data_IF_983182850188
#
_entry.id   IF_983182850188
#
_cell.length_a   1.000
_cell.length_b   1.000
_cell.length_c   1.000
_cell.angle_alpha   90.00
_cell.angle_beta   90.00
_cell.angle_gamma   90.00
#
_symmetry.space_group_name_H-M   'P 1'
#
loop_
_entity.id
_entity.type
_entity.pdbx_description
1 polymer ?
#
# COMPACT_ATOMS: atom_id res chain seq x y z
N UNK A 1 -50.87 42.76 32.97
CA UNK A 1 -49.85 42.50 33.59
C UNK A 1 -48.85 41.25 32.36
N UNK A 2 -48.54 41.76 31.54
CA UNK A 2 -47.70 41.15 30.42
C UNK A 2 -46.40 40.37 31.04
N UNK A 3 -46.26 39.69 31.37
CA UNK A 3 -44.87 39.21 31.87
C UNK A 3 -44.38 38.62 30.59
N UNK A 4 -43.84 39.10 29.61
CA UNK A 4 -43.27 38.57 28.65
C UNK A 4 -42.09 37.17 29.12
N UNK A 5 -42.50 35.67 29.13
CA UNK A 5 -41.22 35.06 29.21
C UNK A 5 -40.50 35.14 28.17
N UNK A 6 -39.16 35.80 28.61
CA UNK A 6 -37.86 35.71 27.51
C UNK A 6 -37.79 34.58 27.03
N UNK A 7 -38.08 34.09 26.19
CA UNK A 7 -37.51 32.33 25.92
C UNK A 7 -35.92 32.60 25.58
N UNK A 8 -34.89 31.93 26.17
CA UNK A 8 -33.87 31.91 26.35
C UNK A 8 -33.41 30.57 25.43
N UNK A 9 -33.15 30.44 24.04
CA UNK A 9 -32.75 29.31 23.55
C UNK A 9 -31.49 29.35 23.97
N UNK A 10 -31.06 27.94 24.28
CA UNK A 10 -29.65 27.19 24.56
C UNK A 10 -29.10 26.72 23.20
N UNK A 11 -29.60 26.36 22.31
CA UNK A 11 -29.16 26.24 20.54
C UNK A 11 -30.13 26.46 19.63
N UNK A 12 -29.35 26.78 18.55
CA UNK A 12 -30.23 26.92 17.18
C UNK A 12 -29.45 26.37 16.52
N UNK A 13 -30.03 25.27 15.12
CA UNK A 13 -29.28 24.51 14.61
C UNK A 13 -29.70 25.31 13.08
N UNK A 14 -28.24 25.52 12.46
CA UNK A 14 -28.61 26.71 10.96
C UNK A 14 -28.12 25.77 9.52
N UNK A 15 -28.53 25.61 9.33
CA UNK A 15 -29.08 24.84 7.85
C UNK A 15 -28.19 25.43 6.60
N UNK A 16 -27.28 25.67 5.78
CA UNK A 16 -26.60 25.67 5.16
C UNK A 16 -26.50 25.27 3.41
N UNK A 17 -26.69 25.53 2.49
CA UNK A 17 -27.28 24.70 1.11
C UNK A 17 -26.16 24.45 0.68
N UNK A 18 -25.11 25.13 1.10
CA UNK A 18 -23.94 24.26 0.40
C UNK A 18 -22.55 23.81 1.37
N UNK A 19 -21.94 22.24 1.02
CA UNK A 19 -20.56 22.66 2.10
C UNK A 19 -19.56 23.45 2.13
N UNK A 20 -19.67 23.96 0.75
CA UNK A 20 -18.40 25.01 0.88
C UNK A 20 -18.81 26.28 1.68
N UNK A 21 -19.98 26.69 2.25
CA UNK A 21 -20.71 27.60 2.46
C UNK A 21 -20.12 27.50 4.24
N UNK A 22 -20.11 26.30 4.55
CA UNK A 22 -20.23 25.87 5.98
C UNK A 22 -18.97 26.78 6.79
N UNK A 23 -18.20 26.60 6.31
CA UNK A 23 -16.75 27.39 6.92
C UNK A 23 -16.85 28.85 7.03
N UNK A 24 -17.35 29.27 5.81
CA UNK A 24 -17.62 31.04 6.29
C UNK A 24 -18.79 31.14 7.01
N UNK A 25 -19.86 30.49 6.94
CA UNK A 25 -21.02 30.85 8.03
C UNK A 25 -20.59 30.73 9.44
N UNK A 26 -19.73 29.83 9.81
CA UNK A 26 -19.05 29.12 10.92
C UNK A 26 -17.94 29.93 11.38
N UNK A 27 -17.04 30.64 10.44
CA UNK A 27 -16.53 31.86 10.23
C UNK A 27 -17.38 33.42 11.47
N UNK A 28 -18.40 33.51 10.42
CA UNK A 28 -18.90 34.64 10.57
C UNK A 28 -20.03 34.34 12.16
N UNK A 29 -20.09 33.13 12.46
CA UNK A 29 -20.86 33.17 13.71
C UNK A 29 -19.88 33.22 15.18
N UNK A 30 -19.03 32.61 14.79
CA UNK A 30 -17.63 32.41 15.58
C UNK A 30 -17.23 34.02 15.55
N UNK A 31 -17.11 35.09 14.63
CA UNK A 31 -17.45 36.45 15.11
C UNK A 31 -18.17 37.22 15.74
N UNK A 32 -19.10 36.56 15.84
CA UNK A 32 -20.64 37.34 16.86
C UNK A 32 -20.21 36.35 17.89
N UNK A 33 -19.11 35.98 18.34
CA UNK A 33 -19.50 34.85 19.83
C UNK A 33 -20.38 33.97 20.08
N UNK A 34 -20.62 33.65 19.22
CA UNK A 34 -21.44 31.96 18.91
C UNK A 34 -20.45 30.91 19.20
N UNK A 35 -20.74 30.22 20.15
CA UNK A 35 -19.92 28.85 19.87
C UNK A 35 -20.67 27.63 18.79
N UNK A 36 -20.14 27.84 17.74
CA UNK A 36 -20.28 27.00 16.46
C UNK A 36 -19.62 25.68 16.50
N UNK A 37 -20.81 24.57 16.48
CA UNK A 37 -20.21 22.91 16.37
C UNK A 37 -20.40 23.01 15.14
N UNK A 38 -19.85 22.27 14.24
CA UNK A 38 -20.23 21.77 12.98
C UNK A 38 -19.59 20.62 13.00
N UNK A 39 -20.78 20.07 11.98
CA UNK A 39 -20.33 18.47 11.72
C UNK A 39 -19.10 18.51 10.35
N UNK A 40 -19.00 19.45 9.71
CA UNK A 40 -17.69 19.39 9.28
C UNK A 40 -16.48 19.36 10.02
N UNK A 41 -16.14 19.96 11.37
CA UNK A 41 -15.15 19.86 12.18
C UNK A 41 -14.87 18.68 12.53
N UNK A 42 -15.73 17.84 12.21
CA UNK A 42 -15.80 16.34 13.07
C UNK A 42 -15.66 15.70 12.07
N UNK A 43 -15.98 15.86 10.95
CA UNK A 43 -15.42 15.33 9.27
C UNK A 43 -13.99 15.73 9.06
N UNK A 44 -13.54 16.64 9.16
CA UNK A 44 -11.62 17.01 9.13
C UNK A 44 -11.16 16.53 9.98
N UNK A 45 -11.66 16.57 11.16
CA UNK A 45 -10.69 15.91 12.37
C UNK A 45 -10.49 13.79 12.13
N UNK A 46 -11.77 13.92 11.52
CA UNK A 46 -11.90 12.08 11.22
C UNK A 46 -11.03 12.04 9.89
N UNK A 47 -11.14 12.71 8.75
CA UNK A 47 -10.33 12.71 7.66
C UNK A 47 -8.21 12.69 7.98
N UNK A 48 -8.10 14.07 8.99
CA UNK A 48 -6.60 14.42 9.35
C UNK A 48 -6.33 12.85 10.23
N UNK A 49 -7.00 11.97 11.01
CA UNK A 49 -7.05 10.72 11.79
C UNK A 49 -6.76 10.02 10.99
N UNK A 50 -7.73 9.65 9.87
CA UNK A 50 -7.47 8.71 9.13
C UNK A 50 -6.18 9.07 7.69
N UNK A 51 -5.93 9.99 7.27
CA UNK A 51 -4.90 10.35 6.87
C UNK A 51 -2.85 10.11 7.73
N UNK A 52 -3.27 9.99 8.79
CA UNK A 52 -2.42 10.18 9.73
C UNK A 52 -2.16 8.38 9.95
N UNK A 53 -3.08 7.49 10.48
CA UNK A 53 -2.76 6.21 10.35
C UNK A 53 -2.46 5.37 9.02
N UNK A 54 -3.08 6.32 7.61
CA UNK A 54 -2.43 5.62 6.16
C UNK A 54 -1.25 6.03 5.95
N UNK A 55 -0.58 7.27 6.41
CA UNK A 55 0.86 7.57 6.47
C UNK A 55 1.43 6.00 7.53
N UNK A 56 1.46 6.43 8.35
CA UNK A 56 2.16 5.62 9.29
C UNK A 56 2.01 4.21 8.31
N UNK A 57 0.81 3.50 8.19
CA UNK A 57 0.85 2.42 7.79
C UNK A 57 1.25 1.95 6.45
N UNK A 58 1.17 3.40 5.36
CA UNK A 58 2.10 3.32 4.44
C UNK A 58 3.38 3.62 4.76
N UNK A 59 3.87 3.88 5.58
CA UNK A 59 5.55 4.11 5.61
C UNK A 59 6.19 2.72 6.45
N UNK A 60 5.04 1.79 7.05
CA UNK A 60 5.82 0.01 7.41
C UNK A 60 5.80 -0.37 6.44
N UNK A 61 4.82 -0.25 5.12
CA UNK A 61 4.84 -1.04 3.92
C UNK A 61 5.94 -0.82 3.58
N UNK A 62 6.24 0.66 3.44
CA UNK A 62 7.38 1.26 2.78
C UNK A 62 8.71 0.69 2.58
N UNK A 63 9.22 0.28 4.33
CA UNK A 63 10.12 -0.06 5.04
C UNK A 63 10.17 -1.69 4.79
N UNK A 64 9.01 -2.22 4.92
CA UNK A 64 8.79 -4.01 4.80
C UNK A 64 9.26 -4.19 2.94
N UNK A 65 8.45 -3.43 2.62
CA UNK A 65 9.02 -3.63 0.60
C UNK A 65 10.61 -3.46 0.64
N UNK A 66 11.23 -2.75 1.31
CA UNK A 66 12.28 -2.27 0.73
C UNK A 66 13.06 -3.34 1.07
N UNK A 67 13.14 -3.92 2.57
CA UNK A 67 13.54 -5.10 3.32
C UNK A 67 13.73 -6.48 2.42
N UNK A 68 11.93 -6.70 1.94
CA UNK A 68 11.59 -7.67 0.96
C UNK A 68 12.26 -7.48 -0.63
N UNK A 69 12.70 -6.68 -0.80
CA UNK A 69 13.46 -6.08 -2.20
C UNK A 69 15.34 -6.34 -2.20
N UNK A 70 15.68 -6.19 -1.02
CA UNK A 70 17.34 -6.27 -0.79
C UNK A 70 17.21 -8.02 -0.55
N UNK A 71 15.85 -8.80 0.40
CA UNK A 71 15.97 -9.98 -0.01
C UNK A 71 16.04 -10.95 -0.71
N UNK A 72 15.00 -10.26 -1.94
CA UNK A 72 15.03 -10.74 -3.78
C UNK A 72 16.43 -10.71 -4.47
N UNK A 73 16.95 -9.89 -3.90
CA UNK A 73 18.63 -9.15 -4.81
C UNK A 73 19.29 -10.06 -3.94
N UNK A 74 19.65 -10.39 -2.61
CA UNK A 74 20.42 -11.49 -2.37
C UNK A 74 20.35 -12.90 -2.57
N UNK A 75 19.06 -13.42 -2.68
CA UNK A 75 18.36 -14.69 -3.29
C UNK A 75 18.93 -15.15 -4.89
N UNK A 76 18.70 -13.39 -5.70
CA UNK A 76 19.08 -13.29 -7.24
C UNK A 76 20.76 -13.56 -7.08
N UNK A 77 21.74 -12.58 -6.37
CA UNK A 77 22.55 -13.30 -6.24
C UNK A 77 23.09 -14.35 -5.67
N UNK A 78 22.96 -15.49 -5.23
CA UNK A 78 23.32 -16.35 -4.94
C UNK A 78 23.23 -17.11 -5.67
N UNK A 79 21.38 -17.53 -6.79
CA UNK A 79 21.36 -17.97 -7.76
C UNK A 79 22.20 -17.84 -8.77
N UNK A 80 22.77 -16.70 -9.36
CA UNK A 80 23.65 -16.04 -10.20
C UNK A 80 25.14 -16.75 -9.39
N UNK A 81 25.34 -17.01 -8.36
CA UNK A 81 26.76 -17.55 -8.25
C UNK A 81 26.79 -18.83 -8.10
N UNK A 82 25.44 -19.69 -8.36
CA UNK A 82 26.00 -20.97 -8.30
C UNK A 82 25.50 -21.50 -9.73
N UNK A 83 25.13 -20.86 -10.17
CA UNK A 83 25.19 -20.75 -12.12
C UNK A 83 25.84 -20.03 -12.85
N UNK A 84 26.84 -19.93 -12.01
CA UNK A 84 27.96 -19.20 -12.70
C UNK A 84 28.99 -19.94 -14.64
N UNK A 85 28.65 -21.43 -14.23
CA UNK A 85 29.58 -21.90 -15.30
C UNK A 85 28.72 -21.96 -16.20
N UNK A 86 27.76 -22.16 -15.91
CA UNK A 86 26.06 -22.21 -17.24
C UNK A 86 26.14 -20.83 -17.76
N UNK A 87 26.49 -19.77 -17.16
CA UNK A 87 26.20 -18.50 -17.38
C UNK A 87 27.72 -18.24 -18.65
N UNK A 88 28.64 -18.84 -18.54
CA UNK A 88 30.06 -18.50 -18.81
C UNK A 88 30.02 -19.36 -20.19
N UNK A 89 29.17 -20.33 -20.22
CA UNK A 89 29.20 -21.70 -21.32
C UNK A 89 27.91 -20.83 -22.14
N UNK A 90 26.82 -20.04 -21.71
CA UNK A 90 26.16 -19.71 -22.46
C UNK A 90 26.73 -18.21 -23.74
N UNK A 91 27.52 -17.81 -22.71
CA UNK A 91 28.48 -16.56 -22.97
C UNK A 91 29.41 -16.84 -24.50
N UNK A 92 29.92 -18.16 -23.61
CA UNK A 92 31.01 -18.89 -25.28
C UNK A 92 30.44 -19.22 -26.43
N UNK A 93 28.93 -19.73 -26.35
CA UNK A 93 28.09 -19.93 -27.40
C UNK A 93 27.45 -19.09 -27.81
N UNK A 94 27.81 -17.88 -27.75
CA UNK A 94 27.53 -16.64 -28.18
C UNK A 94 26.41 -15.95 -27.81
N UNK A 95 25.42 -16.20 -26.66
CA UNK A 95 24.25 -16.28 -26.24
C UNK A 95 24.46 -14.75 -26.40
N UNK A 96 23.39 -14.23 -26.70
CA UNK A 96 23.04 -12.12 -26.40
C UNK A 96 22.53 -12.26 -24.75
N UNK A 97 23.75 -10.97 -24.41
CA UNK A 97 23.96 -10.66 -23.20
C UNK A 97 21.78 -10.29 -22.86
N UNK A 98 21.16 -10.02 -23.54
CA UNK A 98 19.91 -9.14 -23.49
C UNK A 98 19.25 -10.08 -23.01
N UNK A 99 19.35 -11.70 -23.77
CA UNK A 99 18.76 -12.58 -22.96
C UNK A 99 19.01 -13.17 -21.49
N UNK A 100 20.42 -13.04 -21.36
CA UNK A 100 20.62 -13.34 -19.87
C UNK A 100 19.76 -13.16 -19.05
N UNK A 101 19.96 -11.33 -19.25
CA UNK A 101 19.49 -10.42 -18.45
C UNK A 101 17.78 -10.61 -17.99
N UNK A 102 17.01 -10.71 -19.51
CA UNK A 102 15.73 -11.26 -19.12
C UNK A 102 15.42 -12.30 -18.26
N UNK A 103 16.40 -13.89 -18.53
CA UNK A 103 16.27 -14.55 -17.99
C UNK A 103 16.04 -14.60 -16.37
N UNK A 104 17.06 -13.58 -15.90
CA UNK A 104 17.01 -13.01 -14.27
C UNK A 104 15.66 -12.29 -14.11
N UNK A 105 15.73 -11.15 -14.66
CA UNK A 105 14.71 -10.01 -14.59
C UNK A 105 13.12 -11.22 -14.61
N UNK A 106 12.85 -11.88 -15.05
CA UNK A 106 12.04 -13.11 -15.35
C UNK A 106 11.74 -13.43 -13.59
N UNK A 107 13.15 -14.33 -13.43
CA UNK A 107 12.68 -14.82 -12.05
C UNK A 107 12.57 -14.34 -10.65
N UNK A 108 12.81 -13.00 -10.92
CA UNK A 108 12.61 -12.06 -9.95
C UNK A 108 11.58 -11.74 -10.12
N UNK A 109 10.63 -11.25 -11.42
CA UNK A 109 9.40 -10.56 -11.72
C UNK A 109 8.41 -12.13 -11.04
N UNK A 110 8.86 -13.17 -11.47
CA UNK A 110 7.98 -14.64 -10.66
C UNK A 110 8.12 -14.53 -9.40
N UNK A 111 9.53 -14.15 -8.69
CA UNK A 111 9.44 -14.17 -7.09
C UNK A 111 8.08 -13.32 -6.58
N UNK A 112 8.34 -12.25 -7.24
CA UNK A 112 7.66 -11.01 -7.18
C UNK A 112 5.97 -11.41 -6.85
N UNK A 113 5.41 -12.05 -7.99
CA UNK A 113 4.25 -12.80 -8.84
C UNK A 113 3.55 -13.51 -7.19
N UNK A 114 4.27 -14.52 -6.77
CA UNK A 114 4.31 -15.34 -5.99
C UNK A 114 3.85 -14.82 -4.66
N UNK A 115 4.85 -14.06 -4.59
CA UNK A 115 4.83 -12.86 -3.06
C UNK A 115 3.66 -12.52 -3.40
N UNK A 116 3.13 -11.29 -4.13
CA UNK A 116 1.86 -10.76 -4.41
C UNK A 116 0.54 -11.41 -4.34
N UNK A 117 0.75 -13.07 -4.87
CA UNK A 117 -0.43 -13.76 -4.96
C UNK A 117 -0.23 -14.38 -3.68
N UNK A 118 0.37 -14.78 -2.84
CA UNK A 118 0.55 -14.87 -1.13
C UNK A 118 -0.28 -14.05 -0.59
N UNK A 119 0.58 -12.97 -0.61
CA UNK A 119 0.19 -11.94 -0.49
C UNK A 119 -1.64 -11.13 0.07
N UNK A 120 -2.06 -11.35 -1.36
CA UNK A 120 -3.43 -10.69 -1.54
C UNK A 120 -4.14 -12.04 -0.86
N UNK A 121 -3.86 -13.43 -1.08
CA UNK A 121 -4.67 -14.68 -0.38
C UNK A 121 -4.82 -13.98 0.75
N UNK A 122 -3.59 -14.35 2.29
CA UNK A 122 -3.90 -13.97 3.18
C UNK A 122 -4.82 -12.54 3.56
N UNK A 123 -4.45 -11.43 2.71
CA UNK A 123 -5.09 -10.05 2.89
C UNK A 123 -6.45 -10.55 2.78
N UNK A 124 -7.37 -11.34 1.89
CA UNK A 124 -8.64 -11.68 1.46
C UNK A 124 -9.03 -12.93 2.93
N UNK A 125 -8.29 -13.54 3.31
CA UNK A 125 -8.19 -14.28 4.34
C UNK A 125 -8.61 -13.75 5.78
N UNK A 126 -7.54 -12.87 6.35
CA UNK A 126 -8.00 -11.64 7.45
C UNK A 126 -8.99 -10.72 7.24
N UNK A 127 -9.24 -10.12 6.24
CA UNK A 127 -10.15 -9.13 5.37
C UNK A 127 -11.68 -10.30 6.22
N UNK A 128 -11.79 -11.64 5.63
CA UNK A 128 -13.18 -12.02 5.92
C UNK A 128 -13.11 -12.63 7.45
N UNK A 129 -11.94 -13.14 7.71
CA UNK A 129 -11.94 -13.03 9.49
C UNK A 129 -12.58 -12.08 10.17
N UNK A 130 -11.76 -10.32 10.11
CA UNK A 130 -12.03 -9.53 10.45
C UNK A 130 -13.54 -9.04 10.33
N UNK A 131 -14.36 -9.45 9.17
CA UNK A 131 -15.74 -9.82 8.95
C UNK A 131 -16.78 -10.75 9.64
N UNK A 132 -16.28 -11.53 9.81
CA UNK A 132 -16.71 -12.51 10.52
C UNK A 132 -16.91 -12.19 11.99
N UNK A 133 -16.00 -11.66 12.97
CA UNK A 133 -15.61 -11.38 13.92
C UNK A 133 -16.88 -9.70 14.25
N UNK A 134 -16.76 -8.96 13.41
CA UNK A 134 -17.50 -7.73 13.63
C UNK A 134 -18.89 -8.34 13.84
N UNK A 135 -19.50 -8.91 12.44
CA UNK A 135 -20.91 -9.43 11.99
C UNK A 135 -21.36 -10.31 13.14
N UNK A 136 -20.24 -11.07 14.19
CA UNK A 136 -20.83 -11.73 15.57
C UNK A 136 -20.80 -10.53 16.54
N UNK A 137 -20.17 -9.31 16.50
CA UNK A 137 -20.55 -7.75 17.74
C UNK A 137 -21.78 -7.38 16.84
N UNK A 138 -22.59 -7.92 16.27
CA UNK A 138 -23.96 -7.44 16.14
C UNK A 138 -24.94 -7.06 16.91
N UNK A 139 -24.95 -7.14 18.38
CA UNK A 139 -25.17 -6.33 19.54
C UNK A 139 -24.72 -5.32 19.81
N UNK A 140 -24.13 -4.55 18.98
CA UNK A 140 -23.54 -2.97 19.05
C UNK A 140 -24.14 -1.93 17.60
N UNK A 141 -25.08 -2.38 17.06
CA UNK A 141 -26.09 -1.81 15.58
C UNK A 141 -24.91 -1.05 14.72
N UNK A 142 -23.75 -1.83 14.06
CA UNK A 142 -22.88 -1.61 13.15
C UNK A 142 -23.42 -3.03 12.37
N UNK A 143 -24.65 -2.41 11.87
CA UNK A 143 -24.52 -3.33 10.59
C UNK A 143 -23.49 -3.27 9.11
N UNK A 144 -22.51 -3.53 8.89
CA UNK A 144 -21.63 -3.52 7.85
C UNK A 144 -20.49 -4.22 7.45
N UNK A 145 -20.33 -4.86 6.21
CA UNK A 145 -18.67 -5.10 5.94
C UNK A 145 -17.86 -3.99 6.35
N UNK A 146 -16.84 -3.84 6.82
CA UNK A 146 -15.95 -3.62 7.57
C UNK A 146 -14.41 -3.49 6.67
N UNK A 147 -14.34 -4.63 6.14
CA UNK A 147 -12.81 -4.64 5.31
C UNK A 147 -13.86 -5.15 3.68
N UNK A 148 -13.82 -4.44 3.09
CA UNK A 148 -13.83 -4.64 1.47
C UNK A 148 -12.64 -4.27 0.43
N UNK A 149 -12.67 -5.53 0.31
CA UNK A 149 -10.81 -5.46 -0.65
C UNK A 149 -12.02 -5.96 -2.38
N UNK A 150 -11.74 -4.48 -3.07
CA UNK A 150 -12.02 -4.71 -4.44
C UNK A 150 -11.08 -5.33 -5.35
N UNK A 151 -11.56 -6.20 -5.99
CA UNK A 151 -10.32 -7.20 -7.03
C UNK A 151 -9.32 -6.32 -7.77
N UNK A 152 -9.83 -5.25 -8.30
CA UNK A 152 -9.29 -4.19 -9.21
C UNK A 152 -7.73 -4.21 -8.52
N UNK A 153 -7.58 -3.60 -7.06
CA UNK A 153 -6.91 -3.35 -5.79
C UNK A 153 -5.61 -4.80 -5.94
N UNK A 154 -6.48 -5.79 -5.55
CA UNK A 154 -5.95 -7.05 -5.76
C UNK A 154 -4.89 -7.06 -6.57
N UNK A 155 -5.55 -6.98 -7.81
CA UNK A 155 -4.61 -7.18 -9.19
C UNK A 155 -3.73 -5.72 -9.36
N UNK A 156 -3.61 -5.20 -8.97
CA UNK A 156 -2.84 -3.51 -9.00
C UNK A 156 -1.45 -4.13 -8.01
N UNK A 157 -1.80 -4.55 -6.78
CA UNK A 157 -0.87 -4.77 -5.51
C UNK A 157 0.05 -5.88 -6.00
N UNK A 158 -0.46 -7.09 -7.21
CA UNK A 158 0.09 -8.72 -7.39
C UNK A 158 0.77 -7.65 -8.65
N UNK A 159 0.66 -7.07 -9.52
CA UNK A 159 1.02 -6.06 -10.72
C UNK A 159 2.32 -5.40 -9.85
N UNK A 160 1.99 -4.46 -8.60
CA UNK A 160 2.70 -3.41 -8.65
C UNK A 160 4.30 -4.54 -7.53
N UNK A 161 3.93 -6.10 -6.79
CA UNK A 161 4.85 -6.64 -6.06
C UNK A 161 5.89 -7.51 -7.33
N UNK A 162 5.11 -7.49 -8.60
CA UNK A 162 5.95 -7.66 -9.66
C UNK A 162 7.51 -7.36 -10.30
N UNK A 163 6.29 -5.51 -10.52
CA UNK A 163 7.51 -4.59 -10.88
C UNK A 163 8.75 -4.55 -9.85
N UNK A 164 7.94 -4.66 -8.46
CA UNK A 164 9.15 -4.47 -7.12
C UNK A 164 10.38 -5.28 -7.60
N UNK A 165 9.88 -6.92 -7.80
CA UNK A 165 10.74 -7.90 -8.01
C UNK A 165 11.64 -7.87 -9.29
N UNK A 166 11.17 -7.13 -10.23
CA UNK A 166 11.63 -7.05 -11.53
C UNK A 166 12.75 -5.49 -10.75
N UNK A 167 12.27 -4.94 -9.97
CA UNK A 167 13.25 -3.67 -9.89
C UNK A 167 14.57 -4.14 -8.81
N UNK A 168 14.12 -5.17 -8.32
CA UNK A 168 14.89 -5.78 -6.90
C UNK A 168 16.09 -6.84 -7.77
N UNK A 169 15.51 -7.71 -8.98
CA UNK A 169 16.58 -8.22 -9.34
C UNK A 169 17.22 -7.47 -10.65
N UNK A 170 16.92 -6.29 -10.67
CA UNK A 170 18.15 -5.62 -12.09
C UNK A 170 19.64 -5.55 -11.83
N UNK A 171 19.52 -5.12 -10.69
CA UNK A 171 21.22 -4.46 -10.57
C UNK A 171 21.76 -6.19 -10.38
N UNK A 172 21.72 -7.66 -9.41
CA UNK A 172 22.42 -8.52 -10.02
C UNK A 172 22.06 -8.76 -11.28
N UNK A 173 21.31 -8.56 -12.12
CA UNK A 173 20.99 -9.36 -13.26
C UNK A 173 22.29 -8.59 -13.96
N UNK A 174 22.50 -7.35 -13.91
CA UNK A 174 23.75 -6.40 -14.68
C UNK A 174 24.92 -7.15 -14.33
N UNK A 175 25.32 -7.93 -13.36
CA UNK A 175 26.36 -8.51 -12.71
C UNK A 175 26.43 -9.53 -13.42
N UNK A 176 25.34 -10.13 -13.34
CA UNK A 176 25.71 -11.71 -13.85
C UNK A 176 26.16 -11.77 -15.97
N UNK A 177 25.88 -10.15 -16.03
CA UNK A 177 25.93 -9.69 -17.70
C UNK A 177 27.63 -8.90 -17.50
N UNK A 178 28.39 -9.22 -16.33
CA UNK A 178 29.78 -8.79 -16.46
C UNK A 178 30.69 -9.86 -15.90
N UNK A 179 30.25 -10.86 -15.53
CA UNK A 179 30.99 -11.93 -14.77
C UNK A 179 31.94 -12.82 -16.35
N UNK A 180 33.38 -12.77 -16.29
CA UNK A 180 33.81 -12.87 -17.61
C UNK A 180 34.23 -14.74 -17.53
N UNK A 181 33.69 -14.89 -19.13
CA UNK A 181 33.53 -16.52 -19.07
C UNK A 181 34.90 -17.33 -19.22
N UNK A 182 36.20 -16.39 -18.93
CA UNK A 182 37.11 -16.91 -19.05
C UNK A 182 37.29 -17.42 -17.63
N UNK A 183 36.79 -16.68 -16.40
CA UNK A 183 36.99 -16.98 -14.84
C UNK A 183 36.03 -17.80 -14.55
N UNK A 184 34.98 -17.86 -15.20
CA UNK A 184 33.42 -19.07 -14.93
C UNK A 184 34.26 -20.09 -15.17
N UNK A 185 35.01 -20.10 -15.97
CA UNK A 185 35.04 -21.93 -16.69
C UNK A 185 36.36 -22.53 -15.50
N UNK A 186 37.41 -21.63 -15.57
CA UNK A 186 38.68 -21.63 -14.62
C UNK A 186 38.59 -21.69 -12.95
N UNK A 187 37.94 -20.99 -12.64
CA UNK A 187 37.39 -21.63 -11.22
C UNK A 187 36.97 -23.01 -10.70
N UNK A 188 38.23 -23.51 -10.51
CA UNK A 188 37.80 -25.11 -9.57
C UNK A 188 38.07 -24.81 -8.23
#
# INVERSE_FOLDING_TARGET
SDVYKRQVYNSAEVFVDDMEHVAQVQKILADKGYQVNSQMDWLESSRQQSNMVQAVLGGIGAVSLFVAAIGIANTMMMSIYERTKEIGVMKVLGCDMGNIRSMFLIESGFIGFMGGVLGALLSYGVSIIVNRFVSMSDMMGMSGNLSRIPLWLAFAAIGFAIFVGMAAGFMPAMRAMKLSPLAAIRNE
#
